data_IF_969084479287
#
_entry.id   IF_969084479287
#
_cell.length_a   1.000
_cell.length_b   1.000
_cell.length_c   1.000
_cell.angle_alpha   90.00
_cell.angle_beta   90.00
_cell.angle_gamma   90.00
#
_symmetry.space_group_name_H-M   'P 1'
#
loop_
_entity.id
_entity.type
_entity.pdbx_description
1 polymer ?
#
# COMPACT_ATOMS: atom_id res chain seq x y z
N UNK A 1 -13.99 -4.23 -24.33
CA UNK A 1 -13.12 -5.51 -24.34
C UNK A 1 -12.96 -6.28 -23.35
N UNK A 2 -12.38 -7.49 -23.27
CA UNK A 2 -12.22 -8.56 -22.09
C UNK A 2 -12.21 -7.87 -20.63
N UNK A 3 -11.11 -6.99 -20.58
CA UNK A 3 -10.80 -6.25 -19.91
C UNK A 3 -11.92 -5.35 -18.33
N UNK A 4 -12.77 -4.90 -19.82
CA UNK A 4 -14.39 -3.91 -19.35
C UNK A 4 -15.40 -4.95 -18.91
N UNK A 5 -15.50 -6.00 -19.30
CA UNK A 5 -16.57 -6.92 -18.73
C UNK A 5 -16.00 -7.73 -17.48
N UNK A 6 -14.68 -8.19 -18.12
CA UNK A 6 -14.01 -8.60 -16.31
C UNK A 6 -14.42 -7.66 -15.05
N UNK A 7 -13.96 -6.38 -15.18
CA UNK A 7 -14.65 -5.23 -14.13
C UNK A 7 -16.23 -4.84 -13.70
N UNK A 8 -16.51 -4.85 -14.82
CA UNK A 8 -17.92 -5.01 -14.61
C UNK A 8 -18.82 -6.07 -13.99
N UNK A 9 -18.28 -7.43 -14.61
CA UNK A 9 -18.81 -8.95 -13.70
C UNK A 9 -18.45 -8.42 -12.04
N UNK A 10 -16.90 -8.10 -11.89
CA UNK A 10 -16.72 -7.96 -10.76
C UNK A 10 -16.94 -7.14 -9.64
N UNK A 11 -17.57 -5.88 -10.35
CA UNK A 11 -18.08 -4.81 -9.84
C UNK A 11 -20.31 -5.46 -9.27
N UNK A 12 -20.11 -6.62 -10.45
CA UNK A 12 -21.64 -7.04 -9.49
C UNK A 12 -21.56 -7.89 -8.56
N UNK A 13 -20.34 -8.82 -8.38
CA UNK A 13 -20.10 -9.61 -7.16
C UNK A 13 -20.09 -9.05 -6.02
N UNK A 14 -18.88 -7.62 -6.16
CA UNK A 14 -18.78 -7.11 -5.46
C UNK A 14 -20.30 -6.57 -4.50
N UNK A 15 -21.31 -6.36 -5.18
CA UNK A 15 -22.34 -5.94 -4.55
C UNK A 15 -23.49 -7.05 -3.40
N UNK A 16 -22.73 -8.27 -3.50
CA UNK A 16 -23.25 -9.72 -2.69
C UNK A 16 -22.26 -9.49 -1.62
N UNK A 17 -21.36 -9.30 -1.89
CA UNK A 17 -20.02 -9.71 -0.85
C UNK A 17 -19.64 -8.81 -0.38
N UNK A 18 -19.53 -7.52 -0.73
CA UNK A 18 -18.67 -6.24 -0.02
C UNK A 18 -17.72 -6.26 -0.33
N UNK A 19 -17.26 -7.01 -1.10
CA UNK A 19 -15.69 -7.05 -1.76
C UNK A 19 -15.24 -6.27 -3.19
N UNK A 20 -14.93 -5.48 -3.23
CA UNK A 20 -14.27 -5.08 -4.74
C UNK A 20 -13.20 -5.62 -5.43
N UNK A 21 -12.98 -6.70 -6.07
CA UNK A 21 -11.98 -7.25 -6.58
C UNK A 21 -11.81 -6.65 -7.73
N UNK A 22 -10.85 -6.04 -8.17
CA UNK A 22 -10.01 -4.77 -9.45
C UNK A 22 -9.36 -5.49 -10.11
N UNK A 23 -8.34 -6.76 -9.37
CA UNK A 23 -7.04 -7.26 -9.11
C UNK A 23 -6.59 -7.54 -11.00
N UNK A 24 -5.39 -7.69 -11.45
CA UNK A 24 -5.24 -8.54 -12.45
C UNK A 24 -5.95 -7.71 -13.76
N UNK A 25 -6.25 -6.27 -13.55
CA UNK A 25 -7.33 -5.50 -14.72
C UNK A 25 -6.74 -5.46 -15.83
N UNK A 26 -5.50 -5.07 -15.59
CA UNK A 26 -4.08 -4.28 -16.27
C UNK A 26 -4.91 -2.62 -16.30
N UNK A 27 -5.44 -2.25 -15.40
CA UNK A 27 -5.96 -0.96 -15.25
C UNK A 27 -4.53 0.33 -15.23
N UNK A 28 -4.80 1.08 -16.18
CA UNK A 28 -4.02 2.41 -15.93
C UNK A 28 -4.48 3.32 -14.68
N UNK A 29 -5.74 3.20 -14.32
CA UNK A 29 -6.33 4.08 -13.74
C UNK A 29 -7.58 3.61 -13.14
N UNK A 30 -8.41 3.73 -11.71
CA UNK A 30 -9.60 3.17 -11.82
C UNK A 30 -10.90 3.61 -12.73
N UNK A 31 -11.82 3.26 -13.64
CA UNK A 31 -12.72 4.17 -14.38
C UNK A 31 -13.92 5.03 -13.76
N UNK A 32 -13.85 5.38 -14.10
CA UNK A 32 -15.54 6.21 -13.89
C UNK A 32 -16.63 5.54 -13.36
N UNK A 33 -16.70 4.47 -14.07
CA UNK A 33 -17.70 3.23 -14.30
C UNK A 33 -17.81 2.42 -12.99
N UNK A 34 -16.85 2.37 -12.53
CA UNK A 34 -16.61 1.54 -11.22
C UNK A 34 -17.48 2.25 -10.32
N UNK A 35 -17.17 3.58 -10.08
CA UNK A 35 -17.60 4.59 -8.86
C UNK A 35 -19.35 4.47 -9.46
N UNK A 36 -19.72 4.87 -10.52
CA UNK A 36 -21.08 4.60 -10.46
C UNK A 36 -22.10 2.92 -10.61
N UNK A 37 -21.55 1.89 -10.82
CA UNK A 37 -21.68 0.46 -10.65
C UNK A 37 -21.60 0.71 -9.23
N UNK A 38 -20.56 0.68 -8.29
CA UNK A 38 -20.80 1.03 -6.83
C UNK A 38 -21.30 2.04 -6.14
N UNK A 39 -22.15 2.80 -6.94
CA UNK A 39 -22.50 3.96 -6.25
C UNK A 39 -23.87 3.47 -4.82
N UNK A 40 -24.15 2.24 -5.00
CA UNK A 40 -25.45 2.44 -4.12
C UNK A 40 -24.66 0.83 -2.99
N UNK A 41 -23.44 0.56 -3.40
CA UNK A 41 -22.73 -0.57 -2.21
C UNK A 41 -21.80 -0.10 -1.88
N UNK A 42 -21.75 -0.73 -0.34
CA UNK A 42 -20.72 -0.61 0.87
C UNK A 42 -19.71 -1.67 0.74
N UNK A 43 -18.12 -1.16 0.26
CA UNK A 43 -17.72 -1.80 0.10
C UNK A 43 -16.46 -2.13 1.06
N UNK A 44 -16.04 -3.16 1.64
CA UNK A 44 -15.28 -3.31 2.97
C UNK A 44 -13.80 -3.87 2.85
N UNK A 45 -13.34 -4.34 1.16
CA UNK A 45 -12.67 -5.16 1.18
C UNK A 45 -12.11 -4.26 -0.42
N UNK A 46 -11.27 -3.96 -0.81
CA UNK A 46 -11.24 -3.61 -2.00
C UNK A 46 -9.61 -3.66 -2.24
N UNK A 47 -9.29 -4.54 -3.86
CA UNK A 47 -7.87 -4.93 -3.97
C UNK A 47 -7.83 -4.99 -5.36
N UNK A 48 -6.73 -3.75 -5.82
CA UNK A 48 -6.63 -3.00 -7.06
C UNK A 48 -4.95 -3.99 -7.31
N UNK A 49 -4.79 -4.66 -6.84
CA UNK A 49 -3.68 -5.29 -6.90
C UNK A 49 -3.28 -5.95 -7.99
N UNK A 50 -2.22 -5.96 -9.04
CA UNK A 50 -1.73 -6.72 -10.47
C UNK A 50 -2.09 -6.03 -11.28
N UNK A 51 -2.17 -4.23 -11.18
CA UNK A 51 -2.47 -3.89 -12.46
C UNK A 51 -1.07 -2.48 -12.63
N UNK A 52 -1.22 -1.82 -13.23
CA UNK A 52 -0.33 -0.67 -13.94
C UNK A 52 -0.74 0.42 -13.49
N UNK A 53 -1.53 0.68 -12.00
CA UNK A 53 -1.49 2.08 -11.80
C UNK A 53 -0.68 2.75 -11.53
N UNK A 54 -0.87 4.14 -11.47
CA UNK A 54 0.62 4.82 -11.03
C UNK A 54 0.15 6.40 -10.34
N UNK A 55 -1.56 6.03 -9.75
CA UNK A 55 -1.86 6.95 -8.80
C UNK A 55 -3.13 6.38 -8.31
N UNK A 56 -3.46 6.48 -7.55
CA UNK A 56 -4.84 6.43 -6.71
C UNK A 56 -5.50 7.95 -6.78
N UNK A 57 -7.15 7.76 -7.95
CA UNK A 57 -7.48 8.91 -7.48
C UNK A 57 -8.35 9.37 -5.80
N UNK A 58 -8.31 10.80 -5.96
CA UNK A 58 -8.90 11.12 -4.52
C UNK A 58 -10.29 10.67 -4.43
N UNK A 59 -11.00 10.55 -5.49
CA UNK A 59 -12.18 10.12 -5.71
C UNK A 59 -12.77 8.61 -4.86
N UNK A 60 -11.58 8.19 -4.89
CA UNK A 60 -11.90 6.32 -4.09
C UNK A 60 -12.45 6.14 -3.18
N UNK A 61 -11.40 7.02 -2.07
CA UNK A 61 -11.52 7.26 -0.49
C UNK A 61 -12.77 7.72 -0.03
N UNK A 62 -13.06 9.28 -1.28
CA UNK A 62 -14.53 9.50 -0.65
C UNK A 62 -15.73 8.78 -0.96
N UNK A 63 -15.67 8.24 -2.19
CA UNK A 63 -16.62 6.53 -2.48
C UNK A 63 -16.60 5.12 -1.68
N UNK A 64 -15.45 5.40 -0.97
CA UNK A 64 -15.44 3.97 -0.79
C UNK A 64 -14.83 4.36 1.31
N UNK A 65 -15.53 4.98 1.55
CA UNK A 65 -15.26 5.49 2.99
C UNK A 65 -15.19 4.77 3.79
N UNK A 66 -16.03 3.46 3.30
CA UNK A 66 -16.40 2.14 4.77
C UNK A 66 -15.30 1.09 4.75
N UNK A 67 -14.45 1.02 3.95
CA UNK A 67 -13.15 0.20 3.48
C UNK A 67 -12.18 -0.16 5.18
N UNK A 68 -12.56 -0.86 4.78
CA UNK A 68 -11.29 -1.76 6.11
C UNK A 68 -9.83 -2.46 5.79
N UNK A 69 -9.90 -3.05 4.34
CA UNK A 69 -9.02 -3.36 3.77
C UNK A 69 -8.33 -2.84 2.15
N UNK A 70 -7.67 -2.59 2.15
CA UNK A 70 -7.00 -2.36 0.69
C UNK A 70 -5.72 -2.34 0.35
N UNK A 71 -5.72 -3.58 -0.66
CA UNK A 71 -4.95 -3.79 -1.38
C UNK A 71 -4.58 -3.41 -2.77
N UNK A 72 -3.28 -2.70 -2.91
CA UNK A 72 -2.80 -1.68 -3.88
C UNK A 72 -1.47 -2.90 -4.24
N UNK A 73 -0.55 -3.80 -3.92
CA UNK A 73 0.38 -4.90 -4.05
C UNK A 73 0.28 -4.55 -5.71
N UNK A 74 1.79 -4.93 -6.26
CA UNK A 74 1.90 -5.22 -7.63
C UNK A 74 1.49 -4.20 -8.69
N UNK A 75 1.67 -2.91 -8.53
CA UNK A 75 1.14 -1.46 -9.52
C UNK A 75 2.68 -0.29 -9.69
N UNK A 76 2.44 0.52 -9.92
CA UNK A 76 3.55 1.53 -10.18
C UNK A 76 3.36 2.93 -9.35
N UNK A 77 2.49 2.49 -8.15
CA UNK A 77 2.54 3.81 -7.37
C UNK A 77 3.58 4.57 -6.19
N UNK A 78 4.00 5.81 -6.75
CA UNK A 78 4.97 6.31 -5.66
C UNK A 78 4.27 7.53 -5.06
N UNK A 79 3.01 7.19 -4.81
CA UNK A 79 2.56 8.40 -4.13
C UNK A 79 0.83 7.90 -3.69
N UNK A 80 0.77 8.09 -2.64
CA UNK A 80 -1.20 8.19 -2.23
C UNK A 80 -1.47 9.08 -2.02
N UNK A 81 -2.88 9.65 -2.37
CA UNK A 81 -3.60 10.47 -2.16
C UNK A 81 -3.94 11.07 -0.83
N UNK A 82 -4.20 12.52 -0.32
CA UNK A 82 -4.14 12.92 1.03
C UNK A 82 -5.67 12.37 1.64
N UNK A 83 -6.21 12.29 0.59
CA UNK A 83 -7.88 11.79 1.11
C UNK A 83 -8.00 10.67 1.47
N UNK A 84 -6.79 9.76 1.52
CA UNK A 84 -6.89 7.99 2.26
C UNK A 84 -6.96 8.37 3.72
N UNK A 85 -6.64 9.45 3.89
CA UNK A 85 -6.63 9.86 5.39
C UNK A 85 -8.28 9.89 5.68
N UNK A 86 -9.23 9.89 5.35
CA UNK A 86 -10.31 9.93 5.14
C UNK A 86 -11.29 8.91 5.15
N UNK A 87 -10.50 7.65 5.33
CA UNK A 87 -11.09 6.05 5.42
C UNK A 87 -11.10 5.65 7.12
N UNK A 88 -12.03 6.23 7.79
CA UNK A 88 -12.53 6.57 9.45
C UNK A 88 -12.02 4.63 9.99
N UNK A 89 -12.24 3.77 8.65
CA UNK A 89 -12.12 2.40 9.04
C UNK A 89 -11.12 1.26 8.36
N UNK A 90 -10.16 1.89 8.13
CA UNK A 90 -9.15 1.13 7.57
C UNK A 90 -8.14 0.55 7.88
N UNK A 91 -7.99 -0.84 8.09
CA UNK A 91 -7.45 -1.80 9.27
C UNK A 91 -6.04 -1.78 8.37
N UNK A 92 -5.68 -2.66 7.02
CA UNK A 92 -4.99 -3.24 6.59
C UNK A 92 -4.68 -2.42 5.23
N UNK A 93 -3.16 -1.98 5.22
CA UNK A 93 -2.98 -1.70 3.75
C UNK A 93 -1.75 -2.24 3.18
N UNK A 94 -2.24 -2.36 1.61
CA UNK A 94 -0.64 -3.55 1.28
C UNK A 94 -0.25 -2.25 0.13
N UNK A 95 0.54 -1.95 -0.38
CA UNK A 95 1.15 -0.92 -0.84
C UNK A 95 2.80 -2.10 -1.40
N UNK A 96 2.74 -2.97 -1.21
CA UNK A 96 4.00 -3.97 -1.50
C UNK A 96 4.24 -4.13 -3.01
N UNK A 97 5.38 -4.00 -3.75
CA UNK A 97 5.85 -4.11 -5.12
C UNK A 97 5.67 -2.73 -5.71
N UNK A 98 5.61 -1.97 -5.28
CA UNK A 98 5.37 -0.34 -6.47
C UNK A 98 6.53 0.56 -5.96
N UNK A 99 6.49 1.51 -6.53
CA UNK A 99 7.75 2.40 -6.68
C UNK A 99 7.88 3.42 -5.70
N UNK A 100 7.25 3.29 -4.00
CA UNK A 100 7.52 4.21 -2.68
C UNK A 100 8.75 4.48 -3.06
N UNK A 101 9.88 5.51 -2.94
CA UNK A 101 10.32 6.42 -2.67
C UNK A 101 11.08 6.12 -1.20
N UNK A 102 9.98 7.10 -0.33
CA UNK A 102 9.48 7.10 0.67
C UNK A 102 8.31 7.04 1.68
N UNK A 103 8.26 6.63 2.56
CA UNK A 103 6.77 6.33 3.37
C UNK A 103 5.87 7.57 3.05
N UNK A 104 5.03 7.31 2.17
CA UNK A 104 3.73 7.93 2.48
C UNK A 104 3.17 8.85 3.63
N UNK A 105 3.13 10.61 3.44
CA UNK A 105 2.46 10.89 4.77
C UNK A 105 1.17 10.62 5.14
N UNK A 106 0.51 9.99 4.39
CA UNK A 106 -0.81 10.10 4.59
C UNK A 106 -1.20 8.69 5.42
N UNK A 107 -0.20 7.86 5.71
CA UNK A 107 -0.02 6.48 6.71
C UNK A 107 -0.14 6.89 7.87
N UNK A 108 0.34 8.00 8.47
CA UNK A 108 0.61 8.96 9.53
C UNK A 108 -0.36 9.04 10.07
N UNK A 109 -1.57 9.42 8.87
CA UNK A 109 -2.86 9.95 9.47
C UNK A 109 -4.16 9.26 9.52
N UNK A 110 -3.70 7.96 9.42
CA UNK A 110 -4.64 6.90 9.25
C UNK A 110 -4.87 6.25 10.66
N UNK A 111 -5.92 6.64 11.21
CA UNK A 111 -5.82 6.52 12.68
C UNK A 111 -6.09 4.90 13.05
N UNK A 112 -6.57 4.17 12.32
CA UNK A 112 -7.44 2.91 12.55
C UNK A 112 -6.40 1.81 11.97
N UNK A 113 -5.28 2.08 11.77
CA UNK A 113 -4.29 1.22 10.53
C UNK A 113 -3.61 0.66 11.09
N UNK A 114 -3.50 -0.60 11.24
CA UNK A 114 -3.00 -2.02 12.02
C UNK A 114 -2.05 -2.76 11.53
N UNK A 115 -2.06 -3.06 10.02
CA UNK A 115 -1.53 -3.78 9.35
C UNK A 115 -0.92 -3.11 7.70
N UNK A 116 0.20 -2.62 7.76
CA UNK A 116 0.84 -2.16 6.84
C UNK A 116 2.14 -3.10 5.96
N UNK A 117 1.75 -3.30 4.60
CA UNK A 117 2.59 -4.05 3.96
C UNK A 117 3.19 -3.06 3.11
N UNK A 118 4.61 -2.80 2.91
CA UNK A 118 5.10 -1.68 2.12
C UNK A 118 6.74 -2.30 1.82
N UNK A 119 6.84 -4.28 1.40
CA UNK A 119 8.02 -4.40 0.96
C UNK A 119 8.20 -3.97 -0.13
N UNK A 120 9.38 -4.21 -1.04
CA UNK A 120 9.90 -4.29 -2.18
C UNK A 120 9.27 -3.04 -2.87
N UNK A 121 9.77 -2.00 -2.18
CA UNK A 121 9.84 -0.48 -2.67
C UNK A 121 11.23 0.01 -2.71
N UNK A 122 11.25 1.24 -2.75
CA UNK A 122 12.44 2.09 -2.83
C UNK A 122 12.19 2.59 -1.75
N UNK A 123 11.61 2.50 -0.75
CA UNK A 123 12.09 2.88 0.42
C UNK A 123 12.82 3.48 1.22
N UNK A 124 14.21 4.52 0.73
CA UNK A 124 14.98 4.71 1.73
C UNK A 124 15.30 5.04 2.97
N UNK A 125 14.33 6.28 3.09
CA UNK A 125 13.71 6.86 4.59
C UNK A 125 12.44 6.73 4.99
N UNK A 126 12.39 6.49 6.07
CA UNK A 126 11.17 6.42 7.07
C UNK A 126 11.60 7.13 8.30
N UNK A 127 10.87 8.08 8.61
CA UNK A 127 10.80 8.89 10.09
C UNK A 127 10.41 7.83 11.08
N UNK A 128 11.20 7.11 11.59
CA UNK A 128 11.05 6.40 13.06
C UNK A 128 10.12 6.72 14.25
N UNK A 129 10.69 8.32 14.56
CA UNK A 129 9.92 9.00 15.58
C UNK A 129 8.16 8.98 14.93
N UNK A 130 7.28 9.41 13.83
CA UNK A 130 6.23 9.33 13.74
C UNK A 130 5.74 8.13 13.30
N UNK A 131 6.86 7.11 12.97
CA UNK A 131 6.36 5.54 12.97
C UNK A 131 5.40 5.12 14.35
N UNK A 132 6.48 5.61 15.30
CA UNK A 132 6.24 5.02 16.78
C UNK A 132 5.05 6.38 17.41
N UNK A 133 4.25 7.06 16.72
CA UNK A 133 3.29 8.19 17.30
C UNK A 133 1.88 7.43 16.93
N UNK A 134 2.24 6.55 15.96
CA UNK A 134 0.69 5.62 15.47
C UNK A 134 0.23 4.48 16.52
N UNK A 135 0.14 4.92 17.24
CA UNK A 135 -1.00 3.95 18.32
C UNK A 135 -1.31 2.95 17.91
N UNK A 136 -2.09 3.03 16.17
CA UNK A 136 -3.08 1.86 15.81
C UNK A 136 -2.18 1.26 15.26
N UNK A 137 -1.00 1.49 15.15
CA UNK A 137 -0.14 0.42 13.91
C UNK A 137 0.33 -0.97 14.87
N UNK A 138 0.48 -2.21 14.25
CA UNK A 138 0.45 -3.36 14.97
C UNK A 138 1.81 -4.35 14.42
N UNK A 139 1.75 -3.84 13.13
CA UNK A 139 3.02 -4.48 12.01
C UNK A 139 2.90 -3.63 11.21
N UNK A 140 4.42 -3.49 10.92
CA UNK A 140 4.70 -3.16 9.50
C UNK A 140 5.54 -3.58 8.82
N UNK A 141 5.58 -3.98 7.18
CA UNK A 141 6.59 -4.73 6.75
C UNK A 141 7.61 -3.52 6.05
N UNK A 142 8.33 -3.64 5.90
CA UNK A 142 9.50 -2.92 5.32
C UNK A 142 10.71 -3.53 4.28
N UNK A 143 10.91 -4.69 4.66
CA UNK A 143 11.52 -5.98 4.10
C UNK A 143 11.65 -5.76 2.44
N UNK A 144 13.37 -5.95 1.56
CA UNK A 144 13.32 -5.39 0.64
C UNK A 144 13.26 -4.47 0.16
N UNK A 145 13.66 -3.21 1.03
CA UNK A 145 13.39 -1.78 0.44
C UNK A 145 15.17 -1.40 0.97
N UNK A 146 15.72 -0.19 -0.10
CA UNK A 146 17.19 0.22 0.14
C UNK A 146 17.13 1.11 1.66
N UNK A 147 17.04 0.58 2.75
CA UNK A 147 17.00 1.51 4.23
C UNK A 147 18.34 1.17 4.03
N UNK A 148 18.75 2.62 4.76
CA UNK A 148 20.01 2.64 5.41
C UNK A 148 20.46 1.98 6.31
N UNK A 149 21.43 1.71 7.11
CA UNK A 149 21.41 0.51 8.11
C UNK A 149 21.17 1.67 9.42
N UNK A 150 21.73 2.86 10.06
CA UNK A 150 20.75 3.98 10.90
C UNK A 150 19.30 3.54 11.05
N UNK A 151 18.38 3.69 9.75
CA UNK A 151 17.55 3.78 10.00
C UNK A 151 16.98 2.53 10.05
N UNK A 152 17.54 1.32 10.00
CA UNK A 152 16.81 -0.17 10.56
C UNK A 152 17.51 -0.01 11.53
N UNK A 153 18.33 0.20 12.15
CA UNK A 153 18.55 -0.11 13.87
C UNK A 153 16.99 0.71 14.39
N UNK A 154 16.97 1.79 14.40
CA UNK A 154 16.30 2.80 14.68
C UNK A 154 14.79 1.86 14.26
N UNK A 155 14.37 1.20 13.46
CA UNK A 155 12.86 1.44 13.02
C UNK A 155 13.00 -0.38 13.96
N UNK A 156 13.79 -1.26 14.15
CA UNK A 156 14.12 -2.61 14.98
C UNK A 156 14.03 -2.11 16.56
N UNK A 157 14.43 -1.17 16.82
CA UNK A 157 14.60 -0.63 18.16
C UNK A 157 13.34 -0.24 18.57
N UNK A 158 12.59 0.03 17.89
CA UNK A 158 11.04 0.18 17.87
C UNK A 158 10.23 -0.35 18.06
N UNK A 159 10.58 -1.69 17.60
CA UNK A 159 9.60 -3.20 17.94
C UNK A 159 9.23 -3.39 19.47
N UNK A 160 8.28 -3.84 19.59
CA UNK A 160 8.07 -3.91 21.25
C UNK A 160 6.37 -4.84 21.19
N UNK A 161 6.25 -5.28 22.43
CA UNK A 161 5.02 -5.99 22.45
C UNK A 161 3.71 -5.48 21.71
N UNK A 162 3.94 -3.68 21.05
CA UNK A 162 3.06 -3.48 20.17
C UNK A 162 3.31 -3.14 19.16
N UNK A 163 3.94 -3.00 18.40
CA UNK A 163 4.77 -2.55 17.33
C UNK A 163 5.19 -3.37 17.07
N UNK A 164 4.85 -4.60 16.18
CA UNK A 164 6.32 -5.53 14.99
C UNK A 164 6.82 -4.81 13.80
N UNK A 165 8.13 -4.66 13.69
CA UNK A 165 8.72 -3.87 11.93
C UNK A 165 9.38 -4.73 11.90
N UNK A 166 9.25 -5.89 10.54
CA UNK A 166 9.85 -5.85 9.89
C UNK A 166 10.71 -5.25 8.75
N UNK A 167 12.20 -5.54 8.88
CA UNK A 167 12.95 -4.64 8.32
C UNK A 167 14.25 -6.22 7.50
N UNK A 168 14.58 -5.80 6.24
CA UNK A 168 15.50 -6.30 5.74
C UNK A 168 17.06 -5.88 6.13
N UNK A 169 17.96 -6.65 6.48
CA UNK A 169 19.42 -6.33 6.75
C UNK A 169 19.46 -5.49 5.33
N UNK A 170 20.48 -4.56 5.91
CA UNK A 170 20.97 -4.14 4.99
C UNK A 170 21.84 -4.48 3.81
N UNK A 171 21.69 -4.35 2.60
CA UNK A 171 21.95 -4.77 1.71
C UNK A 171 23.68 -4.30 1.34
N UNK A 172 24.64 -5.40 1.72
CA UNK A 172 25.79 -4.35 1.34
C UNK A 172 26.31 -4.63 0.17
N UNK A 173 26.29 -2.91 -0.15
CA UNK A 173 26.99 -2.67 -1.64
C UNK A 173 28.38 -2.88 -1.45
N UNK A 174 28.85 -3.91 -1.00
CA UNK A 174 30.56 -4.04 -0.71
C UNK A 174 30.25 -5.32 -2.11
N UNK A 175 30.02 -5.42 -3.07
CA UNK A 175 30.79 -6.66 -4.71
C UNK A 175 31.09 -5.37 -5.48
N UNK A 176 32.08 -4.42 -5.08
CA UNK A 176 33.03 -4.68 -6.36
C UNK A 176 33.82 -5.37 -6.79
N UNK A 177 33.22 -5.97 -7.70
CA UNK A 177 33.64 -6.94 -8.23
C UNK A 177 35.54 -6.26 -9.27
N UNK A 178 35.95 -6.97 -8.76
CA UNK A 178 37.71 -6.96 -9.21
C UNK A 178 37.09 -7.72 -10.89
N UNK A 179 37.12 -7.40 -11.69
CA UNK A 179 37.57 -7.79 -13.08
C UNK A 179 38.73 -7.06 -13.74
N UNK A 180 40.16 -7.08 -13.08
CA UNK A 180 41.82 -7.24 -13.60
C UNK A 180 40.95 -6.90 -14.96
N UNK A 181 41.79 -5.78 -15.13
CA UNK A 181 42.80 -5.22 -16.33
C UNK A 181 44.27 -5.11 -16.29
N UNK A 182 45.27 -6.25 -15.90
CA UNK A 182 46.54 -6.06 -16.05
C UNK A 182 47.85 -7.22 -15.86
#
# INVERSE_FOLDING_TARGET
>A
GKAVVKVVHRCTDATENSNLDLSECQLMSVPDAVYHLMRNTVVRACDLSSNVLRKIPPKLPLKFSYITELNLAHNRLSSLPEELKELPELRKLDISYNDYMSMPWVIFRLSKLMFLDARRNYISDVEAPRLRSVQSLREVHLEENPLNEDVCKELESLSSNHLVVHVSPPTSSDSDDESSDE
#
